data_IF_239471258345
#
_entry.id   IF_239471258345
#
_cell.length_a   1.000
_cell.length_b   1.000
_cell.length_c   1.000
_cell.angle_alpha   90.00
_cell.angle_beta   90.00
_cell.angle_gamma   90.00
#
_symmetry.space_group_name_H-M   'P 1'
#
loop_
_entity.id
_entity.type
_entity.pdbx_description
1 polymer ?
#
# COMPACT_ATOMS: atom_id res chain seq x y z
N UNK A 1 30.80 -24.91 -12.49
CA UNK A 1 29.58 -24.24 -13.62
C UNK A 1 28.53 -25.58 -13.30
N UNK A 2 27.17 -24.45 -12.46
CA UNK A 2 25.85 -25.18 -12.46
C UNK A 2 25.02 -24.44 -13.46
N UNK A 3 24.25 -26.00 -13.75
CA UNK A 3 23.34 -25.09 -15.15
C UNK A 3 22.56 -24.40 -14.40
N UNK A 4 22.14 -23.06 -15.20
CA UNK A 4 21.58 -21.87 -14.96
C UNK A 4 19.89 -22.95 -15.77
N UNK A 5 18.74 -22.48 -15.14
CA UNK A 5 17.96 -23.04 -15.20
C UNK A 5 16.58 -21.62 -15.95
N UNK A 6 16.62 -20.44 -17.33
CA UNK A 6 16.31 -19.84 -17.84
C UNK A 6 14.37 -19.96 -17.48
N UNK A 7 14.44 -20.30 -16.59
CA UNK A 7 12.18 -19.88 -16.12
C UNK A 7 12.25 -18.60 -15.29
N UNK A 8 11.53 -17.33 -15.80
CA UNK A 8 11.61 -16.54 -14.87
C UNK A 8 10.57 -17.01 -13.93
N UNK A 9 10.54 -16.37 -12.46
CA UNK A 9 9.53 -15.91 -11.69
C UNK A 9 9.46 -14.71 -11.52
N UNK A 10 8.22 -14.04 -12.11
CA UNK A 10 8.33 -12.42 -11.97
C UNK A 10 7.34 -12.52 -10.73
N UNK A 11 7.04 -11.78 -9.46
CA UNK A 11 6.75 -11.71 -8.64
C UNK A 11 6.85 -10.46 -8.26
N UNK A 12 5.68 -9.88 -8.16
CA UNK A 12 4.65 -8.05 -8.04
C UNK A 12 5.83 -7.20 -9.06
N UNK A 13 4.96 -5.97 -9.16
CA UNK A 13 5.56 -4.25 -9.79
C UNK A 13 4.09 -3.91 -8.76
N UNK A 14 5.16 -2.95 -7.64
CA UNK A 14 4.59 -1.94 -7.33
C UNK A 14 4.89 -0.76 -7.23
N UNK A 15 4.37 -0.22 -8.25
CA UNK A 15 4.62 1.20 -8.55
C UNK A 15 4.20 2.51 -7.62
N UNK A 16 5.46 3.25 -6.80
CA UNK A 16 5.03 4.63 -6.35
C UNK A 16 5.15 5.66 -7.03
N UNK A 17 4.55 6.80 -7.26
CA UNK A 17 4.82 7.99 -8.00
C UNK A 17 5.34 9.23 -7.18
N UNK A 18 6.64 9.58 -7.08
CA UNK A 18 6.97 11.08 -6.36
C UNK A 18 6.04 12.32 -6.58
N UNK A 19 5.76 13.19 -5.83
CA UNK A 19 5.60 14.51 -6.53
C UNK A 19 6.56 15.68 -6.14
N UNK A 20 6.62 16.64 -7.26
CA UNK A 20 7.42 17.70 -7.34
C UNK A 20 6.23 18.23 -6.40
N UNK A 21 6.58 19.52 -5.68
CA UNK A 21 6.00 20.38 -4.74
C UNK A 21 4.32 20.53 -5.18
N UNK A 22 3.59 19.66 -4.40
CA UNK A 22 2.55 19.88 -3.60
C UNK A 22 2.29 19.66 -2.15
N UNK A 23 1.21 20.70 -1.53
CA UNK A 23 1.47 21.13 -0.28
C UNK A 23 0.45 19.81 0.71
N UNK A 24 1.66 18.32 1.42
CA UNK A 24 1.31 17.77 2.21
C UNK A 24 2.48 17.78 3.02
N UNK A 25 2.06 18.94 3.69
CA UNK A 25 2.84 19.00 4.90
C UNK A 25 2.89 18.46 6.04
N UNK A 26 3.16 17.13 6.42
CA UNK A 26 3.09 16.57 8.01
C UNK A 26 4.29 17.47 9.00
N UNK A 27 4.02 18.77 9.58
CA UNK A 27 4.81 19.36 10.66
C UNK A 27 4.65 18.30 11.89
N UNK A 28 5.81 17.34 12.43
CA UNK A 28 6.11 16.92 13.66
C UNK A 28 6.75 17.68 14.69
N UNK A 29 6.30 18.38 15.69
CA UNK A 29 7.16 19.02 16.13
C UNK A 29 7.77 17.90 17.54
N UNK A 30 9.03 17.49 18.17
CA UNK A 30 9.41 16.57 19.24
C UNK A 30 8.97 17.44 20.81
N UNK A 31 8.55 16.79 20.85
CA UNK A 31 8.10 17.30 22.85
C UNK A 31 8.11 16.04 23.36
N UNK A 32 9.45 15.71 24.51
CA UNK A 32 9.85 14.89 25.05
C UNK A 32 8.96 14.95 26.88
N UNK A 33 7.88 14.18 26.84
CA UNK A 33 7.30 14.32 27.66
C UNK A 33 7.56 13.27 28.90
N UNK A 34 8.18 13.11 29.91
CA UNK A 34 8.60 11.67 30.76
C UNK A 34 6.95 11.38 31.53
N UNK A 35 6.02 10.79 31.62
CA UNK A 35 4.83 10.44 32.00
C UNK A 35 4.82 9.09 32.64
N UNK A 36 4.56 8.35 33.23
CA UNK A 36 4.66 7.01 34.10
C UNK A 36 2.97 6.17 33.57
N UNK A 37 3.31 5.12 33.10
CA UNK A 37 2.39 3.79 33.01
C UNK A 37 0.68 4.27 32.83
N UNK A 38 0.27 3.48 31.80
CA UNK A 38 -1.20 3.18 31.58
C UNK A 38 -0.57 2.10 30.86
N UNK A 39 -0.82 0.80 30.51
CA UNK A 39 -0.64 -0.20 29.09
C UNK A 39 -2.96 -0.17 28.95
N UNK A 40 -2.84 1.07 28.14
CA UNK A 40 -4.32 0.73 27.77
C UNK A 40 -4.13 -0.29 26.54
N UNK A 41 -4.73 -1.64 26.46
CA UNK A 41 -4.79 -2.57 25.33
C UNK A 41 -5.17 -1.74 23.82
N UNK A 42 -4.91 -0.86 23.30
CA UNK A 42 -5.48 -0.75 22.12
C UNK A 42 -5.24 -2.13 21.15
N UNK A 43 -6.59 -2.78 20.44
CA UNK A 43 -6.92 -3.79 20.19
C UNK A 43 -6.58 -2.79 18.87
N UNK A 44 -5.34 -3.58 17.90
CA UNK A 44 -4.84 -3.44 17.44
C UNK A 44 -3.15 -2.24 17.04
N UNK A 45 -2.12 -2.49 18.05
CA UNK A 45 -1.14 -1.27 18.52
C UNK A 45 -0.53 -1.49 16.80
N UNK A 46 -0.98 -0.22 16.13
CA UNK A 46 -0.32 -0.12 14.91
C UNK A 46 -1.09 0.67 13.82
N UNK A 47 -2.44 0.91 14.26
CA UNK A 47 -3.14 1.50 13.25
C UNK A 47 -4.16 2.70 13.35
N UNK A 48 -4.70 3.60 13.13
CA UNK A 48 -5.76 4.97 13.02
C UNK A 48 -6.31 4.65 12.06
N UNK A 49 -7.46 3.87 12.26
CA UNK A 49 -8.80 4.19 11.45
C UNK A 49 -10.01 5.09 11.70
N UNK A 50 -10.41 6.53 11.19
CA UNK A 50 -11.38 7.24 11.66
C UNK A 50 -12.48 7.06 10.84
N UNK A 51 -13.64 6.96 10.91
CA UNK A 51 -14.92 7.57 9.53
C UNK A 51 -15.41 8.66 10.12
N UNK A 52 -15.18 9.70 9.63
CA UNK A 52 -15.09 10.91 9.77
C UNK A 52 -16.74 11.29 9.53
N UNK A 53 -17.29 11.90 10.13
CA UNK A 53 -18.85 12.19 10.43
C UNK A 53 -19.93 10.90 10.85
N UNK A 54 -18.94 10.13 11.24
CA UNK A 54 -19.97 8.91 11.63
C UNK A 54 -20.80 9.05 12.76
N UNK A 55 -21.61 8.18 13.22
CA UNK A 55 -22.50 8.13 14.86
C UNK A 55 -21.92 7.80 15.64
N UNK A 56 -20.81 6.76 15.18
CA UNK A 56 -20.75 5.62 16.38
C UNK A 56 -19.51 4.67 16.04
N UNK A 57 -18.41 4.67 16.89
CA UNK A 57 -17.75 3.30 16.56
C UNK A 57 -18.24 2.05 16.32
N UNK A 58 -17.37 0.99 15.38
CA UNK A 58 -17.94 0.15 14.77
C UNK A 58 -16.67 -0.97 14.29
N UNK A 59 -16.90 -2.34 14.31
CA UNK A 59 -15.83 -3.05 13.74
C UNK A 59 -16.47 -3.64 12.79
N UNK A 60 -15.26 -3.55 11.16
CA UNK A 60 -16.02 -3.79 10.38
C UNK A 60 -15.55 -4.90 9.49
N UNK A 61 -16.55 -5.84 9.67
CA UNK A 61 -16.52 -7.39 9.59
C UNK A 61 -16.14 -7.89 8.49
N UNK A 62 -16.09 -7.12 7.44
CA UNK A 62 -14.98 -7.38 6.21
C UNK A 62 -13.58 -7.61 5.91
N UNK A 63 -12.91 -6.37 6.67
CA UNK A 63 -11.73 -6.32 6.68
C UNK A 63 -11.24 -6.43 8.14
N UNK A 64 -11.76 -6.42 9.12
CA UNK A 64 -11.48 -6.65 10.54
C UNK A 64 -11.26 -5.67 11.21
N UNK A 65 -11.53 -4.14 10.65
CA UNK A 65 -11.07 -3.06 11.03
C UNK A 65 -11.99 -2.28 11.83
N UNK A 66 -11.31 -1.62 13.43
CA UNK A 66 -12.11 -1.06 13.88
C UNK A 66 -12.21 0.71 13.59
N UNK A 67 -13.13 1.27 13.13
CA UNK A 67 -13.19 2.10 13.40
C UNK A 67 -13.54 3.38 14.09
N UNK A 68 -13.33 4.40 14.46
CA UNK A 68 -13.61 5.53 15.37
C UNK A 68 -14.13 6.20 14.78
N UNK A 69 -15.10 7.00 15.59
CA UNK A 69 -15.33 8.55 15.16
C UNK A 69 -14.79 9.36 15.19
N UNK A 70 -14.75 10.37 14.21
CA UNK A 70 -13.18 11.79 14.53
C UNK A 70 -13.49 12.66 15.93
N UNK A 71 -14.83 12.19 16.68
CA UNK A 71 -14.92 13.17 17.48
C UNK A 71 -14.15 13.77 18.53
N UNK A 72 -13.20 12.86 18.42
CA UNK A 72 -11.65 13.16 19.28
C UNK A 72 -10.69 13.77 18.95
N UNK A 73 -10.77 14.03 17.27
CA UNK A 73 -9.46 14.47 16.55
C UNK A 73 -9.95 15.67 16.22
N UNK A 74 -11.03 15.64 16.18
CA UNK A 74 -11.18 17.72 15.61
C UNK A 74 -12.69 17.93 16.01
N UNK A 75 -12.82 19.78 16.27
CA UNK A 75 -14.21 19.90 16.75
C UNK A 75 -14.62 20.65 16.03
N UNK A 76 -14.51 21.16 15.03
CA UNK A 76 -14.78 21.97 13.79
C UNK A 76 -15.62 20.96 12.54
N UNK A 77 -16.65 21.87 12.02
CA UNK A 77 -16.95 21.23 10.78
C UNK A 77 -18.19 20.39 11.24
N UNK A 78 -19.24 19.73 9.66
CA UNK A 78 -20.26 19.53 10.41
C UNK A 78 -21.03 18.25 9.39
N UNK A 79 -21.63 16.92 10.19
CA UNK A 79 -21.59 15.54 9.52
C UNK A 79 -22.73 15.83 8.61
N UNK A 80 -22.12 15.12 7.64
CA UNK A 80 -23.28 14.72 6.59
C UNK A 80 -23.52 13.57 5.78
N UNK A 81 -24.58 12.74 5.58
CA UNK A 81 -24.62 11.17 4.56
C UNK A 81 -24.67 11.41 3.46
N UNK A 82 -24.01 10.66 2.92
CA UNK A 82 -24.00 10.64 1.01
C UNK A 82 -24.62 10.46 0.21
N UNK A 83 -25.60 11.16 -0.17
CA UNK A 83 -26.66 10.39 -1.20
C UNK A 83 -26.55 9.52 -1.99
N UNK A 84 -27.06 8.25 -2.04
CA UNK A 84 -27.24 7.48 -2.39
C UNK A 84 -28.39 6.81 -4.34
N UNK A 85 -28.63 8.68 -4.64
CA UNK A 85 -29.57 8.57 -5.47
C UNK A 85 -29.35 8.61 -7.18
N UNK A 86 -27.78 8.61 -7.41
CA UNK A 86 -27.01 8.67 -8.52
C UNK A 86 -26.19 7.73 -8.34
N UNK A 87 -26.39 6.38 -7.97
CA UNK A 87 -25.54 5.06 -7.96
C UNK A 87 -25.17 4.45 -8.74
N UNK A 88 -24.77 4.79 -10.21
CA UNK A 88 -23.81 4.42 -10.81
C UNK A 88 -21.87 3.76 -10.09
N UNK A 89 -21.91 5.04 -9.12
CA UNK A 89 -20.95 4.33 -8.07
C UNK A 89 -21.20 3.15 -7.30
N UNK A 90 -22.54 3.16 -7.00
CA UNK A 90 -22.59 2.23 -5.97
C UNK A 90 -23.20 0.57 -6.20
N UNK A 91 -22.99 0.53 -7.26
CA UNK A 91 -23.32 -1.44 -8.30
C UNK A 91 -22.14 -2.28 -9.03
N UNK A 92 -22.44 -3.14 -8.40
CA UNK A 92 -21.63 -4.72 -8.67
C UNK A 92 -20.31 -5.07 -8.39
N UNK A 93 -19.80 -3.98 -6.91
CA UNK A 93 -18.11 -4.90 -6.40
C UNK A 93 -18.62 -4.47 -4.86
N UNK A 94 -18.59 -5.67 -3.95
CA UNK A 94 -19.64 -5.62 -2.73
C UNK A 94 -18.89 -4.89 -1.82
N UNK A 95 -17.96 -3.80 -1.76
CA UNK A 95 -16.92 -2.91 -0.72
C UNK A 95 -17.49 -1.71 -1.12
N UNK A 96 -19.14 -1.05 -0.65
CA UNK A 96 -19.45 -0.04 -0.40
C UNK A 96 -18.42 -0.19 1.50
N UNK A 97 -17.35 0.36 1.33
CA UNK A 97 -16.37 0.71 2.55
C UNK A 97 -17.43 1.38 3.65
N UNK A 98 -17.50 1.05 4.36
CA UNK A 98 -18.42 2.07 5.20
C UNK A 98 -18.34 3.41 6.01
N UNK A 99 -17.26 3.15 6.38
CA UNK A 99 -16.01 4.39 5.65
C UNK A 99 -16.66 5.40 5.21
N UNK A 100 -17.04 5.43 3.64
CA UNK A 100 -17.62 5.88 2.86
C UNK A 100 -19.15 6.77 2.78
N UNK A 101 -19.90 6.18 3.73
CA UNK A 101 -21.68 6.54 3.81
C UNK A 101 -21.89 7.95 4.53
N UNK A 102 -20.92 7.72 5.88
CA UNK A 102 -20.90 9.71 5.82
C UNK A 102 -19.14 10.30 5.39
N UNK A 103 -19.44 11.90 5.67
CA UNK A 103 -17.86 12.57 5.71
C UNK A 103 -18.45 13.74 6.43
N UNK A 104 -17.72 14.23 7.32
CA UNK A 104 -17.29 15.75 7.74
C UNK A 104 -17.21 16.94 6.86
N UNK A 105 -17.79 17.68 6.39
CA UNK A 105 -17.60 19.10 6.04
C UNK A 105 -17.14 19.89 6.24
N UNK A 106 -16.78 21.34 5.97
CA UNK A 106 -15.91 22.43 6.57
C UNK A 106 -16.42 23.76 5.94
N UNK A 107 -17.57 23.92 5.88
CA UNK A 107 -17.69 25.53 5.04
C UNK A 107 -17.11 26.47 5.78
N UNK A 108 -16.87 26.18 6.84
CA UNK A 108 -16.52 27.80 7.94
C UNK A 108 -14.35 27.25 7.71
N UNK A 109 -13.80 28.52 8.11
CA UNK A 109 -12.57 28.44 8.14
C UNK A 109 -12.02 28.30 6.94
N UNK A 110 -10.70 28.31 7.36
CA UNK A 110 -9.26 28.88 5.74
C UNK A 110 -8.46 27.29 6.28
N UNK A 111 -8.43 26.69 7.24
CA UNK A 111 -8.10 25.47 7.56
C UNK A 111 -8.34 25.04 8.83
N UNK A 112 -8.89 23.19 8.59
CA UNK A 112 -9.25 22.65 9.38
C UNK A 112 -8.49 21.63 9.69
N UNK A 113 -8.13 21.14 10.97
CA UNK A 113 -7.13 20.40 11.19
C UNK A 113 -7.29 19.00 12.04
N UNK A 114 -7.22 17.86 12.14
CA UNK A 114 -7.45 17.11 12.83
C UNK A 114 -5.96 16.65 13.66
N UNK A 115 -6.13 16.39 15.31
CA UNK A 115 -4.57 16.44 15.90
C UNK A 115 -5.18 14.56 16.08
N UNK A 116 -3.78 14.42 15.49
CA UNK A 116 -3.47 12.59 15.96
C UNK A 116 -2.91 12.58 16.60
N UNK A 117 -3.19 11.30 18.08
CA UNK A 117 -2.53 11.10 18.89
C UNK A 117 -1.45 9.84 18.28
N UNK A 118 -0.33 9.25 17.78
CA UNK A 118 0.29 8.44 17.39
C UNK A 118 1.17 7.98 18.85
N UNK A 119 1.53 6.84 19.08
CA UNK A 119 2.15 6.54 20.21
C UNK A 119 2.90 5.20 19.32
N UNK A 120 3.98 5.85 18.92
CA UNK A 120 4.71 4.90 18.12
C UNK A 120 6.30 4.55 19.47
N UNK A 121 6.25 3.30 19.71
CA UNK A 121 7.60 3.02 20.37
C UNK A 121 8.46 3.73 21.48
N UNK A 122 7.21 4.52 22.24
CA UNK A 122 7.95 5.40 22.86
C UNK A 122 7.99 6.89 22.84
N UNK A 123 8.08 7.02 21.24
CA UNK A 123 8.42 8.28 21.00
C UNK A 123 6.22 9.08 20.73
N UNK A 124 5.74 9.76 21.73
CA UNK A 124 4.57 10.63 21.02
C UNK A 124 4.70 11.40 19.63
N UNK A 125 4.11 11.49 19.05
CA UNK A 125 4.43 12.27 17.49
C UNK A 125 2.73 12.35 17.57
N UNK A 126 2.43 13.61 17.13
CA UNK A 126 1.22 14.39 17.21
C UNK A 126 0.75 15.15 15.94
N UNK A 127 0.70 14.15 14.85
CA UNK A 127 0.51 14.81 13.29
C UNK A 127 -0.31 15.22 13.49
N UNK A 128 -0.33 16.63 13.21
CA UNK A 128 -1.86 17.38 12.03
C UNK A 128 -1.50 16.99 10.66
N UNK A 129 -3.23 16.46 10.24
CA UNK A 129 -3.40 16.22 9.69
C UNK A 129 -4.81 17.68 9.03
N UNK A 130 -4.54 18.84 7.86
CA UNK A 130 -5.24 20.30 7.86
C UNK A 130 -5.90 19.78 6.50
N UNK A 131 -7.31 20.20 6.66
CA UNK A 131 -7.62 20.33 5.16
C UNK A 131 -8.06 22.00 4.90
N UNK A 132 -7.28 22.48 3.84
CA UNK A 132 -7.09 24.12 3.77
C UNK A 132 -8.09 24.14 2.95
N UNK A 133 -9.06 25.07 2.89
CA UNK A 133 -9.97 25.81 1.90
C UNK A 133 -9.60 26.53 0.71
N UNK A 134 -9.60 26.15 -0.28
CA UNK A 134 -8.84 26.84 -1.75
C UNK A 134 -9.59 27.71 -2.30
N UNK A 135 -11.38 28.04 -1.50
CA UNK A 135 -12.24 28.47 -2.32
C UNK A 135 -12.74 27.84 -3.78
N UNK A 136 -12.44 26.95 -3.99
CA UNK A 136 -12.99 25.91 -5.15
C UNK A 136 -14.56 25.18 -4.24
N UNK A 137 -14.59 25.18 -3.24
CA UNK A 137 -15.89 24.13 -2.99
C UNK A 137 -15.88 24.02 -1.38
N UNK A 138 -16.53 23.08 -0.40
CA UNK A 138 -16.83 23.23 0.76
C UNK A 138 -15.16 21.98 0.68
N UNK A 139 -14.21 21.80 1.86
CA UNK A 139 -13.40 21.00 1.54
C UNK A 139 -14.04 19.65 2.61
N UNK A 140 -14.17 18.64 2.70
CA UNK A 140 -14.76 17.55 3.34
C UNK A 140 -13.56 16.07 2.88
N UNK A 141 -14.02 15.21 4.19
CA UNK A 141 -13.34 13.71 4.25
C UNK A 141 -14.18 13.17 5.04
N UNK A 142 -14.42 11.86 4.56
CA UNK A 142 -14.93 10.65 4.73
C UNK A 142 -14.68 9.69 5.56
N UNK A 143 -13.20 9.05 5.73
CA UNK A 143 -12.29 8.84 5.94
C UNK A 143 -10.75 9.02 6.13
N UNK A 144 -10.00 8.86 7.34
CA UNK A 144 -9.00 8.77 7.83
C UNK A 144 -8.23 7.49 8.66
N UNK A 145 -7.33 6.65 7.45
CA UNK A 145 -6.85 5.31 7.81
C UNK A 145 -5.24 5.48 7.52
N UNK A 146 -4.38 5.83 8.72
CA UNK A 146 -2.92 5.38 8.77
C UNK A 146 -2.36 4.28 9.28
N UNK A 147 -1.58 3.70 8.59
CA UNK A 147 -0.74 2.69 9.04
C UNK A 147 -0.05 2.77 9.59
N UNK A 148 0.34 2.42 10.89
CA UNK A 148 1.50 2.78 11.91
C UNK A 148 2.11 1.70 11.99
N UNK A 149 3.05 1.09 11.30
CA UNK A 149 4.28 -0.52 11.23
C UNK A 149 5.32 0.14 11.69
N UNK A 150 5.97 -0.95 12.24
CA UNK A 150 7.49 -1.11 13.05
C UNK A 150 8.23 -0.24 11.81
N UNK A 151 8.29 1.43 11.53
CA UNK A 151 9.43 1.58 10.33
C UNK A 151 10.57 1.51 10.46
N UNK A 152 11.17 0.84 11.13
CA UNK A 152 12.85 0.53 11.48
C UNK A 152 12.91 -0.30 11.00
N UNK A 153 12.05 -1.39 10.13
CA UNK A 153 12.35 -2.63 8.85
C UNK A 153 11.70 -2.05 7.62
N UNK A 154 11.08 -0.99 7.82
CA UNK A 154 10.26 -0.69 6.39
C UNK A 154 10.72 -1.15 5.06
N UNK A 155 10.32 -1.83 4.25
CA UNK A 155 11.27 -1.57 2.26
C UNK A 155 10.97 -0.37 1.99
N UNK A 156 9.77 0.74 2.59
CA UNK A 156 9.52 1.65 1.68
C UNK A 156 10.50 2.71 2.16
N UNK A 157 11.65 2.75 1.75
CA UNK A 157 12.50 3.64 2.14
C UNK A 157 12.96 4.57 0.75
N UNK A 158 13.13 6.02 0.81
CA UNK A 158 12.83 6.76 -0.52
C UNK A 158 13.80 7.72 0.12
N UNK A 159 14.42 8.35 -0.94
CA UNK A 159 15.09 9.86 -1.09
C UNK A 159 14.37 10.78 -1.46
N UNK A 160 12.75 10.59 -1.80
CA UNK A 160 11.96 11.73 -2.68
C UNK A 160 11.23 11.92 -1.52
N UNK A 161 11.30 11.77 -0.37
CA UNK A 161 10.18 12.54 0.87
C UNK A 161 9.03 11.57 0.65
N UNK A 162 8.10 12.49 0.06
CA UNK A 162 6.72 12.02 0.54
C UNK A 162 6.37 11.01 -0.84
N UNK A 163 5.52 10.42 -0.38
CA UNK A 163 5.28 8.94 -1.96
C UNK A 163 3.92 8.86 -1.59
N UNK A 164 3.48 8.82 -3.46
CA UNK A 164 2.03 8.57 -3.94
C UNK A 164 1.99 7.37 -4.28
N UNK A 165 1.28 6.77 -3.80
CA UNK A 165 0.36 4.64 -3.99
C UNK A 165 -0.03 5.37 -5.36
N UNK A 166 0.53 4.69 -6.37
CA UNK A 166 0.06 4.50 -7.95
C UNK A 166 -0.65 2.99 -7.67
N UNK A 167 -0.16 2.04 -8.18
CA UNK A 167 -0.42 0.86 -7.94
C UNK A 167 0.07 -0.47 -7.29
N UNK A 168 -0.36 -1.28 -6.63
CA UNK A 168 -0.15 -2.74 -5.95
C UNK A 168 -0.35 -3.72 -7.03
N UNK A 169 0.05 -4.98 -7.46
CA UNK A 169 -0.46 -5.72 -8.33
C UNK A 169 -0.16 -7.36 -7.60
N UNK A 170 -0.75 -7.85 -7.15
CA UNK A 170 -0.92 -9.59 -6.79
C UNK A 170 -1.31 -10.35 -8.22
N UNK A 171 -0.04 -10.94 -8.68
CA UNK A 171 -0.10 -11.60 -10.53
C UNK A 171 -0.38 -13.02 -9.87
N UNK A 172 -0.45 -13.29 -8.51
CA UNK A 172 -1.22 -14.82 -8.89
C UNK A 172 -2.16 -15.23 -8.64
N UNK A 173 -3.04 -14.04 -8.30
CA UNK A 173 -4.22 -14.07 -8.36
C UNK A 173 -5.21 -14.07 -9.90
N UNK A 174 -6.51 -14.93 -9.71
CA UNK A 174 -7.18 -14.37 -11.31
C UNK A 174 -7.37 -13.16 -11.64
N UNK A 175 -6.96 -12.79 -13.04
CA UNK A 175 -7.67 -11.65 -13.45
C UNK A 175 -9.11 -10.57 -13.35
N UNK A 176 -9.74 -11.89 -13.09
CA UNK A 176 -11.04 -11.43 -12.28
C UNK A 176 -11.66 -11.60 -11.19
N UNK A 177 -10.54 -12.16 -10.39
CA UNK A 177 -10.75 -11.40 -8.52
C UNK A 177 -10.90 -9.87 -8.45
N UNK A 178 -12.02 -9.51 -7.72
CA UNK A 178 -11.63 -8.43 -6.90
C UNK A 178 -10.35 -8.02 -6.11
N UNK A 179 -9.80 -7.00 -6.09
CA UNK A 179 -8.69 -6.08 -5.38
C UNK A 179 -9.35 -6.82 -4.10
N UNK A 180 -7.73 -7.13 -3.36
CA UNK A 180 -7.82 -7.45 -1.80
C UNK A 180 -6.89 -6.91 -1.28
N UNK A 181 -7.26 -6.76 0.37
CA UNK A 181 -7.35 -6.14 1.51
C UNK A 181 -6.85 -7.64 2.22
N UNK A 182 -5.17 -7.68 2.70
CA UNK A 182 -5.32 -8.85 3.28
C UNK A 182 -4.92 -8.45 4.47
N UNK A 183 -5.66 -9.25 5.73
CA UNK A 183 -5.55 -9.04 7.25
C UNK A 183 -3.67 -9.07 7.82
N UNK A 184 -3.23 -9.69 7.15
CA UNK A 184 -1.90 -9.95 7.64
C UNK A 184 -1.02 -8.99 6.97
N UNK A 185 -1.03 -7.95 5.80
CA UNK A 185 -0.47 -6.98 5.41
C UNK A 185 -0.21 -6.05 6.65
N UNK A 186 1.05 -5.97 6.68
CA UNK A 186 1.20 -4.72 7.91
C UNK A 186 1.06 -3.14 7.51
N UNK A 187 1.17 -3.38 5.64
CA UNK A 187 1.06 -2.07 5.37
C UNK A 187 -0.23 -1.79 5.05
N UNK A 188 -1.19 -2.68 5.10
CA UNK A 188 -2.86 -2.94 4.68
C UNK A 188 -3.12 -2.35 3.28
N UNK A 189 -1.90 -3.10 2.70
CA UNK A 189 -2.16 -2.48 1.18
C UNK A 189 -3.29 -3.09 0.43
N UNK A 190 -3.73 -2.60 -0.52
CA UNK A 190 -4.83 -2.95 -1.62
C UNK A 190 -4.54 -3.59 -2.80
N UNK A 191 -4.07 -5.20 -2.98
CA UNK A 191 -3.95 -5.83 -3.60
C UNK A 191 -4.58 -5.57 -5.28
N UNK A 192 -3.91 -5.54 -6.14
CA UNK A 192 -5.07 -5.59 -7.42
C UNK A 192 -4.57 -6.95 -8.58
N UNK A 193 -5.49 -7.42 -9.08
CA UNK A 193 -5.20 -8.64 -9.92
C UNK A 193 -4.28 -8.17 -11.14
N UNK A 194 -3.05 -8.56 -11.31
CA UNK A 194 -2.89 -8.68 -12.74
C UNK A 194 -2.27 -9.88 -13.81
N UNK A 195 -2.33 -9.89 -14.73
CA UNK A 195 -2.06 -10.87 -15.29
C UNK A 195 -1.33 -10.39 -16.27
N UNK A 196 -0.06 -11.27 -16.73
CA UNK A 196 1.22 -10.77 -17.52
C UNK A 196 0.30 -11.59 -19.14
N UNK A 197 0.64 -11.56 -19.94
CA UNK A 197 0.02 -12.29 -21.64
C UNK A 197 1.27 -13.47 -21.56
N UNK A 198 1.05 -14.55 -21.63
CA UNK A 198 1.12 -15.90 -22.06
C UNK A 198 2.38 -15.89 -20.18
N UNK A 199 1.17 -16.09 -19.12
CA UNK A 199 2.10 -15.86 -18.12
C UNK A 199 1.27 -17.24 -17.31
N UNK A 200 1.94 -18.10 -16.57
CA UNK A 200 1.18 -19.23 -15.65
C UNK A 200 1.30 -18.63 -14.45
N UNK A 201 0.38 -18.54 -13.44
CA UNK A 201 0.29 -18.23 -11.66
C UNK A 201 0.76 -19.92 -11.07
N UNK A 202 1.45 -19.75 -10.12
CA UNK A 202 1.72 -20.73 -9.50
C UNK A 202 1.53 -20.48 -8.02
N UNK A 203 1.83 -21.32 -7.30
CA UNK A 203 1.90 -21.36 -6.08
C UNK A 203 2.42 -22.41 -4.74
N UNK A 204 2.66 -22.09 -3.81
CA UNK A 204 2.67 -22.75 -2.19
C UNK A 204 2.20 -22.81 -1.53
N UNK A 205 1.86 -23.85 -0.59
CA UNK A 205 1.80 -24.00 0.72
C UNK A 205 2.75 -24.04 1.74
N UNK A 206 3.79 -23.57 1.23
CA UNK A 206 4.88 -23.81 2.70
C UNK A 206 4.90 -22.09 2.96
N UNK A 207 5.79 -22.35 4.11
CA UNK A 207 6.03 -20.86 4.84
C UNK A 207 6.75 -20.12 3.86
N UNK A 208 6.70 -18.72 3.67
CA UNK A 208 7.95 -18.42 3.45
C UNK A 208 8.73 -17.21 4.76
N UNK A 209 9.71 -17.12 4.64
CA UNK A 209 10.52 -16.47 5.77
C UNK A 209 10.59 -15.38 5.60
N UNK A 210 9.63 -14.58 5.57
CA UNK A 210 9.15 -13.08 5.23
C UNK A 210 8.93 -12.54 6.32
N UNK A 211 9.81 -11.56 6.19
CA UNK A 211 10.35 -10.30 7.02
C UNK A 211 9.68 -8.92 7.18
N UNK A 212 9.09 -9.11 5.80
CA UNK A 212 8.53 -7.85 5.00
C UNK A 212 7.12 -7.33 5.50
N UNK A 213 6.35 -8.47 5.44
CA UNK A 213 4.58 -8.54 5.45
C UNK A 213 3.92 -8.52 4.84
N UNK A 214 4.36 -9.81 3.61
CA UNK A 214 3.82 -9.88 2.41
C UNK A 214 3.85 -11.20 2.30
N UNK A 215 4.59 -12.30 3.31
CA UNK A 215 4.27 -13.47 3.26
C UNK A 215 2.79 -14.34 2.24
N UNK A 216 1.13 -13.73 2.42
CA UNK A 216 -0.07 -13.86 2.40
C UNK A 216 0.39 -13.74 0.44
N UNK A 217 0.89 -12.76 0.25
CA UNK A 217 1.28 -12.56 -1.43
C UNK A 217 2.50 -12.98 -1.83
N UNK A 218 3.14 -12.95 -1.50
CA UNK A 218 4.18 -13.94 -1.75
C UNK A 218 4.64 -15.46 -1.75
N UNK A 219 3.33 -15.99 -1.59
CA UNK A 219 2.98 -17.62 -1.43
C UNK A 219 2.78 -17.87 -3.24
N UNK A 220 2.47 -17.10 -4.00
CA UNK A 220 2.17 -17.11 -5.20
C UNK A 220 3.06 -16.01 -6.56
N UNK A 221 3.01 -16.30 -7.21
CA UNK A 221 4.43 -16.21 -8.07
C UNK A 221 3.36 -16.49 -9.72
N UNK A 222 4.06 -15.91 -10.52
CA UNK A 222 3.87 -15.73 -12.20
C UNK A 222 5.21 -16.12 -12.98
N UNK A 223 5.07 -16.96 -13.84
CA UNK A 223 6.13 -17.60 -14.74
C UNK A 223 5.68 -17.68 -16.40
N UNK A 224 6.19 -17.53 -17.14
CA UNK A 224 6.42 -17.68 -18.57
C UNK A 224 5.55 -19.25 -18.68
N UNK A 225 4.97 -19.33 -19.51
CA UNK A 225 4.21 -20.48 -19.97
C UNK A 225 5.17 -21.27 -20.38
N UNK A 226 5.88 -20.80 -21.10
CA UNK A 226 7.07 -21.56 -22.29
C UNK A 226 8.26 -21.65 -21.75
N UNK A 227 8.54 -21.15 -20.34
CA UNK A 227 9.45 -20.95 -19.56
C UNK A 227 10.52 -20.03 -20.16
N UNK A 228 10.42 -19.49 -21.61
CA UNK A 228 11.83 -19.08 -21.65
C UNK A 228 11.37 -17.59 -21.99
N UNK A 229 10.46 -17.19 -22.22
CA UNK A 229 10.24 -15.89 -23.03
C UNK A 229 9.79 -14.68 -21.67
N UNK A 230 9.90 -13.26 -21.70
CA UNK A 230 9.99 -12.09 -20.82
C UNK A 230 8.76 -12.47 -20.85
N UNK A 231 8.18 -11.61 -19.25
CA UNK A 231 7.26 -11.44 -19.01
C UNK A 231 7.14 -9.66 -18.86
N UNK A 232 6.66 -9.03 -19.64
CA UNK A 232 6.47 -7.12 -20.01
C UNK A 232 5.65 -6.64 -19.51
N UNK A 233 5.67 -5.72 -18.37
CA UNK A 233 4.68 -4.85 -18.06
C UNK A 233 4.83 -3.44 -18.96
N UNK A 234 4.17 -2.89 -19.31
CA UNK A 234 4.05 -1.19 -20.01
C UNK A 234 3.01 -0.38 -18.84
N UNK A 235 3.59 0.52 -18.28
CA UNK A 235 2.55 1.97 -17.74
C UNK A 235 2.93 2.84 -18.15
N UNK A 236 1.73 3.45 -18.25
CA UNK A 236 1.33 4.71 -19.17
C UNK A 236 1.36 5.55 -17.85
N UNK A 237 2.74 6.70 -18.39
CA UNK A 237 2.67 7.61 -17.07
C UNK A 237 1.61 9.06 -17.36
N UNK A 238 1.14 9.46 -16.14
CA UNK A 238 0.23 10.22 -16.38
C UNK A 238 0.51 12.24 -16.72
N UNK A 239 2.29 12.02 -16.42
CA UNK A 239 2.40 13.05 -16.86
C UNK A 239 4.22 12.50 -16.96
N UNK A 240 5.10 12.98 -17.74
CA UNK A 240 6.32 12.78 -18.48
C UNK A 240 7.30 13.77 -17.33
N UNK A 241 7.05 14.17 -16.32
CA UNK A 241 7.73 14.95 -14.97
C UNK A 241 7.53 13.83 -13.49
N UNK A 242 7.04 13.33 -14.00
CA UNK A 242 6.86 12.10 -12.49
C UNK A 242 7.79 11.21 -12.48
N UNK A 243 8.26 11.05 -11.31
CA UNK A 243 9.67 9.94 -10.65
C UNK A 243 8.86 8.74 -10.64
N UNK A 244 9.19 7.55 -10.36
CA UNK A 244 8.40 6.51 -9.92
C UNK A 244 9.49 5.62 -9.15
N UNK A 245 9.17 5.58 -7.88
CA UNK A 245 9.57 4.07 -7.44
C UNK A 245 9.05 3.01 -7.07
N UNK A 246 9.85 1.92 -8.23
CA UNK A 246 9.04 0.88 -8.25
C UNK A 246 9.68 -0.48 -7.21
N UNK A 247 8.99 -1.23 -6.60
CA UNK A 247 9.04 -2.00 -6.07
C UNK A 247 9.00 -3.25 -6.10
N UNK A 248 9.70 -4.18 -6.29
CA UNK A 248 9.70 -5.84 -6.74
C UNK A 248 9.62 -6.98 -5.96
N UNK A 249 9.14 -7.67 -5.79
CA UNK A 249 9.17 -8.69 -4.45
C UNK A 249 8.78 -10.35 -5.03
N UNK A 250 10.33 -10.71 -5.05
CA UNK A 250 10.62 -12.05 -5.50
C UNK A 250 10.66 -13.18 -4.24
N UNK A 251 10.37 -14.24 -4.25
CA UNK A 251 10.57 -15.80 -4.12
C UNK A 251 10.23 -16.84 -4.89
N UNK A 252 11.39 -17.54 -4.52
CA UNK A 252 11.41 -18.83 -4.88
C UNK A 252 10.61 -19.68 -4.23
N UNK A 253 9.36 -20.23 -4.50
CA UNK A 253 8.36 -21.04 -3.54
C UNK A 253 8.37 -22.14 -4.66
N UNK A 254 9.11 -22.54 -5.85
CA UNK A 254 9.20 -24.44 -6.24
C UNK A 254 10.22 -24.62 -5.69
N UNK A 255 10.49 -26.21 -5.23
CA UNK A 255 12.01 -26.53 -5.04
C UNK A 255 12.81 -27.08 -6.51
N UNK A 256 13.49 -26.54 -6.47
CA UNK A 256 14.69 -26.97 -7.90
C UNK A 256 15.23 -27.74 -7.53
N UNK A 257 16.06 -29.06 -8.29
CA UNK A 257 17.22 -30.12 -7.46
C UNK A 257 18.02 -29.08 -7.00
N UNK A 258 18.71 -29.92 -6.11
CA UNK A 258 19.36 -29.79 -4.91
C UNK A 258 20.75 -29.28 -5.74
N UNK A 259 20.99 -27.85 -4.73
CA UNK A 259 22.36 -26.93 -5.44
C UNK A 259 22.03 -26.40 -6.68
N UNK A 260 20.97 -26.30 -7.85
CA UNK A 260 20.48 -25.34 -8.59
C UNK A 260 19.69 -24.06 -8.22
N UNK A 261 20.07 -22.60 -8.76
CA UNK A 261 19.47 -21.61 -8.52
C UNK A 261 18.69 -21.30 -9.35
N UNK A 262 17.57 -20.31 -9.46
CA UNK A 262 17.11 -19.76 -10.77
C UNK A 262 17.83 -18.16 -10.53
N UNK A 263 17.88 -18.09 -11.93
CA UNK A 263 18.89 -16.61 -12.04
C UNK A 263 17.70 -16.10 -12.96
N UNK A 264 17.80 -14.50 -13.27
CA UNK A 264 16.86 -13.87 -14.28
C UNK A 264 17.37 -12.76 -13.82
N UNK A 265 17.13 -11.39 -15.24
CA UNK A 265 17.38 -10.36 -15.14
C UNK A 265 16.21 -9.70 -15.16
N UNK A 266 16.39 -8.14 -14.91
CA UNK A 266 15.22 -6.94 -14.87
C UNK A 266 15.79 -6.14 -15.73
N UNK A 267 14.74 -5.78 -17.10
CA UNK A 267 15.07 -4.65 -17.61
C UNK A 267 13.64 -3.47 -17.43
N UNK A 268 14.30 -2.15 -17.01
CA UNK A 268 13.44 -1.15 -16.68
C UNK A 268 14.04 0.45 -17.11
N UNK A 269 12.95 0.33 -18.12
CA UNK A 269 13.22 2.02 -19.09
C UNK A 269 14.88 1.65 -20.22
N UNK A 270 14.76 0.15 -20.68
CA UNK A 270 15.88 -0.11 -21.67
C UNK A 270 16.83 -0.24 -20.76
N UNK A 271 17.25 -0.16 -19.23
CA UNK A 271 18.25 -0.02 -18.46
C UNK A 271 18.50 -1.82 -17.40
N UNK A 272 19.52 -2.13 -17.68
CA UNK A 272 19.26 -3.97 -17.00
C UNK A 272 20.26 -3.77 -15.75
N UNK A 273 18.90 -4.49 -14.95
CA UNK A 273 19.90 -4.83 -13.51
C UNK A 273 20.76 -6.12 -13.18
N UNK A 274 21.07 -6.63 -14.32
CA UNK A 274 21.97 -7.60 -14.50
C UNK A 274 21.45 -9.28 -13.55
N UNK A 275 22.52 -9.63 -13.00
CA UNK A 275 22.54 -10.68 -12.09
C UNK A 275 21.58 -10.87 -11.14
N UNK A 276 19.98 -11.46 -10.95
CA UNK A 276 19.29 -11.65 -9.77
C UNK A 276 19.35 -12.86 -9.75
N UNK A 277 19.49 -13.67 -8.65
CA UNK A 277 19.68 -14.79 -8.19
C UNK A 277 18.65 -14.64 -6.54
N UNK A 278 17.71 -15.93 -6.48
CA UNK A 278 16.98 -15.41 -5.64
C UNK A 278 17.17 -17.29 -5.14
N UNK A 279 16.62 -17.50 -3.42
CA UNK A 279 16.80 -18.52 -2.21
C UNK A 279 15.53 -19.26 -2.47
N UNK A 280 15.48 -20.83 -2.21
CA UNK A 280 14.10 -21.19 -2.14
C UNK A 280 13.87 -20.60 -0.71
N UNK A 281 12.29 -20.76 -0.47
CA UNK A 281 11.52 -19.53 0.66
C UNK A 281 12.15 -18.64 0.93
N UNK A 282 13.28 -17.83 0.37
CA UNK A 282 13.78 -16.62 1.07
C UNK A 282 13.55 -15.48 0.18
N UNK A 283 12.50 -14.85 0.62
CA UNK A 283 12.05 -13.55 -0.24
C UNK A 283 13.15 -12.33 -0.69
N UNK A 284 12.85 -11.69 -1.57
CA UNK A 284 13.83 -10.63 -2.45
C UNK A 284 13.07 -9.48 -2.50
N UNK A 285 13.33 -8.38 -1.87
CA UNK A 285 12.75 -7.03 -2.43
C UNK A 285 13.46 -6.15 -3.33
N UNK A 286 13.96 -5.73 -4.62
CA UNK A 286 14.36 -4.76 -5.38
C UNK A 286 13.74 -3.50 -5.50
N UNK A 287 14.42 -2.36 -5.17
CA UNK A 287 14.06 -1.18 -5.36
C UNK A 287 14.53 -0.65 -6.65
N UNK A 288 13.59 0.12 -7.35
CA UNK A 288 14.06 0.91 -8.88
C UNK A 288 14.05 2.46 -8.83
N UNK A 289 14.68 3.00 -9.32
CA UNK A 289 13.60 4.75 -9.75
C UNK A 289 13.67 4.62 -10.80
N UNK A 290 12.75 5.35 -11.51
CA UNK A 290 12.49 5.29 -13.02
C UNK A 290 12.15 6.82 -12.86
N UNK A 291 12.15 7.76 -14.02
CA UNK A 291 11.93 8.71 -14.72
C UNK A 291 10.66 8.61 -15.96
N UNK A 292 9.62 8.92 -15.85
CA UNK A 292 8.87 8.80 -17.11
C UNK A 292 9.67 9.15 -18.37
N UNK A 293 9.44 8.33 -19.75
CA UNK A 293 10.15 8.48 -21.25
C UNK A 293 9.09 8.87 -22.22
N UNK A 294 8.92 9.95 -22.69
CA UNK A 294 7.84 10.59 -23.55
C UNK A 294 8.09 9.56 -24.56
N UNK A 295 7.12 8.99 -24.82
CA UNK A 295 6.99 8.06 -26.24
C UNK A 295 7.30 8.80 -27.40
#
# INVERSE_FOLDING_TARGET
MFPVLNNLLLVFVFAIASFGASSLMLTGGIQNEDVGRRKLVTENPGFISIDCGANGDYHDEATGIVYRTDREFIDTGENHEVSTENGNYLSSDNLIQRQLKNLRSFPNGTRNCYTLNCNLNRLRVTPNLCLANTGSGIPFISALELPLPDISNSIYTTDFGALKHVKTYDLGISPSSPAMRYNDDVYDRIWHPYAFSNSEPIGTSQCIDDFYGLEVVLRTAVRPADGLSSLNYTMIASNSSMKYCVYSHFAEIKEIAQYQLREFSITLNDINYGSITVHYLKPMSLRSNLQSKVM
#
